data_IF_918355381481
#
_entry.id   IF_918355381481
#
_cell.length_a   1.000
_cell.length_b   1.000
_cell.length_c   1.000
_cell.angle_alpha   90.00
_cell.angle_beta   90.00
_cell.angle_gamma   90.00
#
_symmetry.space_group_name_H-M   'P 1'
#
loop_
_entity.id
_entity.type
_entity.pdbx_description
1 polymer ?
#
# COMPACT_ATOMS: atom_id res chain seq x y z
N UNK A 1 -28.21 -4.98 26.14
CA UNK A 1 -28.81 -3.53 25.82
C UNK A 1 -28.19 -3.07 24.75
N UNK A 2 -29.09 -2.77 23.67
CA UNK A 2 -28.65 -2.29 22.44
C UNK A 2 -28.02 -0.93 22.65
N UNK A 3 -26.81 -0.85 22.86
CA UNK A 3 -26.48 0.55 22.82
C UNK A 3 -26.88 1.23 21.71
N UNK A 4 -27.51 2.50 21.70
CA UNK A 4 -28.08 3.11 20.59
C UNK A 4 -26.70 4.00 20.14
N UNK A 5 -25.67 3.55 19.21
CA UNK A 5 -25.10 4.27 18.59
C UNK A 5 -25.17 5.53 17.95
N UNK A 6 -25.29 6.80 18.49
CA UNK A 6 -25.67 8.36 17.11
C UNK A 6 -24.56 8.09 16.74
N UNK A 7 -24.49 8.26 15.70
CA UNK A 7 -23.53 9.35 14.78
C UNK A 7 -22.64 9.98 15.37
N UNK A 8 -21.71 10.32 15.71
CA UNK A 8 -20.94 11.60 16.10
C UNK A 8 -21.05 12.35 14.76
N UNK A 9 -21.53 13.89 14.90
CA UNK A 9 -21.39 14.53 13.43
C UNK A 9 -20.20 14.99 13.10
N UNK A 10 -19.51 14.57 11.89
CA UNK A 10 -17.97 14.53 11.83
C UNK A 10 -18.15 15.94 10.86
N UNK A 11 -17.42 16.47 10.52
CA UNK A 11 -17.08 17.85 9.92
C UNK A 11 -16.92 17.64 8.39
N UNK A 12 -17.02 18.40 7.71
CA UNK A 12 -16.66 18.30 5.67
C UNK A 12 -17.21 16.72 5.61
N UNK A 13 -18.54 16.27 6.12
CA UNK A 13 -18.60 15.03 5.76
C UNK A 13 -19.66 14.44 4.17
N UNK A 14 -19.17 13.58 3.25
CA UNK A 14 -19.72 13.17 2.57
C UNK A 14 -21.01 13.58 2.14
N UNK A 15 -21.67 14.28 2.27
CA UNK A 15 -23.50 14.78 2.23
C UNK A 15 -23.84 13.94 0.53
N UNK A 16 -23.13 13.67 -0.57
CA UNK A 16 -23.23 13.72 -1.76
C UNK A 16 -21.85 12.94 -2.37
N UNK A 17 -22.56 11.73 -2.53
CA UNK A 17 -21.51 10.51 -2.94
C UNK A 17 -20.43 10.87 -3.84
N UNK A 18 -20.90 11.43 -4.88
CA UNK A 18 -19.98 12.10 -6.04
C UNK A 18 -19.18 13.62 -5.95
N UNK A 19 -19.41 14.38 -4.60
CA UNK A 19 -18.69 15.47 -4.00
C UNK A 19 -17.73 15.52 -2.61
N UNK A 20 -16.89 15.53 -3.19
CA UNK A 20 -16.16 15.56 -1.89
C UNK A 20 -15.25 16.69 -1.42
N UNK A 21 -15.99 17.32 -0.20
CA UNK A 21 -15.83 18.63 0.60
C UNK A 21 -13.81 18.83 0.18
N UNK A 22 -13.76 20.09 -0.02
CA UNK A 22 -12.08 20.28 0.04
C UNK A 22 -11.26 20.37 1.19
N UNK A 23 -11.98 20.61 2.26
CA UNK A 23 -11.25 20.98 3.67
C UNK A 23 -11.06 19.48 4.13
N UNK A 24 -11.40 18.52 3.78
CA UNK A 24 -10.73 17.11 4.30
C UNK A 24 -9.52 16.50 3.73
N UNK A 25 -8.91 17.43 2.78
CA UNK A 25 -7.62 17.77 1.93
C UNK A 25 -6.67 18.83 3.42
N UNK A 26 -6.83 19.34 3.89
CA UNK A 26 -6.05 20.16 4.66
C UNK A 26 -6.36 20.86 5.61
N UNK A 27 -7.88 20.67 6.67
CA UNK A 27 -7.95 21.23 7.74
C UNK A 27 -7.71 20.34 8.84
N UNK A 28 -7.16 21.35 9.92
CA UNK A 28 -6.02 20.47 11.08
C UNK A 28 -7.02 19.44 11.88
N UNK A 29 -8.34 20.00 11.99
CA UNK A 29 -9.71 19.54 12.66
C UNK A 29 -9.63 18.09 12.16
N UNK A 30 -9.95 18.21 10.39
CA UNK A 30 -10.75 16.77 10.18
C UNK A 30 -9.42 15.62 10.23
N UNK A 31 -8.12 16.12 9.91
CA UNK A 31 -6.73 15.63 10.22
C UNK A 31 -6.37 14.91 11.76
N UNK A 32 -6.84 15.73 12.75
CA UNK A 32 -6.78 15.29 14.10
C UNK A 32 -7.88 14.29 14.34
N UNK A 33 -9.10 14.44 13.43
CA UNK A 33 -9.76 13.08 13.85
C UNK A 33 -9.47 12.16 13.13
N UNK A 34 -8.80 11.84 11.57
CA UNK A 34 -8.38 10.96 11.37
C UNK A 34 -7.34 10.21 12.21
N UNK A 35 -6.45 11.02 12.62
CA UNK A 35 -5.64 10.49 13.52
C UNK A 35 -6.18 9.57 14.47
N UNK A 36 -7.03 10.17 15.13
CA UNK A 36 -8.29 9.67 16.28
C UNK A 36 -8.70 8.34 16.06
N UNK A 37 -9.27 8.79 15.21
CA UNK A 37 -10.71 7.82 15.01
C UNK A 37 -10.39 6.72 13.58
N UNK A 38 -9.31 6.99 12.55
CA UNK A 38 -8.48 6.04 11.54
C UNK A 38 -7.60 4.96 11.56
N UNK A 39 -6.41 6.16 12.01
CA UNK A 39 -5.41 5.85 12.25
C UNK A 39 -4.97 4.45 13.29
N UNK A 40 -5.79 4.63 14.37
CA UNK A 40 -5.80 4.37 15.76
C UNK A 40 -6.25 2.60 15.55
N UNK A 41 -7.10 2.73 14.63
CA UNK A 41 -8.18 1.66 14.59
C UNK A 41 -8.51 0.96 12.94
N UNK A 42 -7.07 1.15 12.31
CA UNK A 42 -7.34 0.31 10.80
C UNK A 42 -5.75 -0.40 10.74
N UNK A 43 -5.63 -1.51 10.32
CA UNK A 43 -4.51 -2.43 10.00
C UNK A 43 -3.72 -1.25 9.31
N UNK A 44 -2.47 -1.43 9.53
CA UNK A 44 -1.78 -1.23 8.54
C UNK A 44 0.00 -1.68 8.16
N UNK A 45 0.30 -1.40 7.57
CA UNK A 45 1.78 -2.39 6.55
C UNK A 45 2.58 -1.58 7.31
N UNK A 46 3.26 -2.44 7.84
CA UNK A 46 3.98 -1.96 9.12
C UNK A 46 5.65 -1.65 8.30
N UNK A 47 6.04 -2.87 7.76
CA UNK A 47 7.40 -3.29 7.31
C UNK A 47 7.44 -4.72 6.14
N UNK A 48 8.43 -4.61 5.77
CA UNK A 48 7.95 -6.38 5.15
C UNK A 48 9.04 -7.36 5.98
N UNK A 49 8.51 -8.24 5.47
CA UNK A 49 9.14 -9.43 6.75
C UNK A 49 10.39 -9.94 6.18
N UNK A 50 11.00 -9.36 5.23
CA UNK A 50 12.48 -9.55 4.55
C UNK A 50 13.38 -8.25 4.98
N UNK A 51 12.81 -7.27 6.06
CA UNK A 51 13.38 -6.31 6.36
C UNK A 51 13.96 -6.46 7.91
N UNK A 52 13.18 -7.93 8.21
CA UNK A 52 13.25 -8.32 9.93
C UNK A 52 13.51 -10.32 9.92
N UNK A 53 14.80 -10.44 8.70
CA UNK A 53 14.96 -12.01 8.03
C UNK A 53 15.44 -12.72 9.66
N UNK A 54 16.53 -12.39 10.84
CA UNK A 54 16.54 -12.61 11.40
C UNK A 54 16.44 -12.61 12.87
N UNK A 55 16.03 -13.73 13.93
CA UNK A 55 16.22 -13.23 15.43
C UNK A 55 16.71 -12.01 15.75
N UNK A 56 15.64 -11.24 16.72
CA UNK A 56 16.50 -9.84 17.24
C UNK A 56 16.17 -9.02 16.18
N UNK A 57 16.06 -9.09 14.86
CA UNK A 57 15.76 -8.15 14.19
C UNK A 57 14.34 -7.13 13.96
N UNK A 58 14.75 -6.18 14.11
CA UNK A 58 13.23 -5.18 14.41
C UNK A 58 13.31 -4.03 13.14
N UNK A 59 12.03 -3.36 12.70
CA UNK A 59 12.06 -2.36 12.47
C UNK A 59 11.01 -1.41 13.15
N UNK A 60 11.29 -0.18 12.77
CA UNK A 60 10.14 0.65 13.85
C UNK A 60 9.52 1.42 12.80
N UNK A 61 8.17 1.67 12.91
CA UNK A 61 7.01 1.89 12.34
C UNK A 61 6.41 3.26 12.86
N UNK A 62 6.69 4.47 11.81
CA UNK A 62 6.11 5.75 12.93
C UNK A 62 5.06 6.14 11.77
N UNK A 63 4.00 6.08 12.61
CA UNK A 63 2.35 7.05 12.22
C UNK A 63 1.76 7.90 12.88
N UNK A 64 1.78 9.33 12.65
CA UNK A 64 1.91 9.98 12.64
C UNK A 64 2.50 10.98 14.29
N UNK A 65 2.04 11.05 15.82
CA UNK A 65 3.04 10.52 16.75
C UNK A 65 3.02 9.76 17.39
N UNK A 66 2.49 8.12 16.77
CA UNK A 66 2.71 6.70 17.37
C UNK A 66 4.01 6.13 16.94
N UNK A 67 4.99 5.63 17.45
CA UNK A 67 6.22 4.63 17.38
C UNK A 67 5.88 3.49 17.93
N UNK A 68 6.38 1.80 17.07
CA UNK A 68 5.86 0.99 16.79
C UNK A 68 7.02 0.41 16.69
N UNK A 69 7.80 -0.99 17.35
CA UNK A 69 8.67 -1.51 17.20
C UNK A 69 8.05 -3.41 16.96
N UNK A 70 8.36 -3.39 15.76
CA UNK A 70 7.95 -4.70 15.07
C UNK A 70 9.97 -5.62 14.85
N UNK A 71 9.31 -6.58 15.49
CA UNK A 71 10.39 -7.28 16.26
C UNK A 71 9.95 -9.31 15.21
N UNK A 72 11.11 -9.55 15.11
CA UNK A 72 11.28 -11.04 14.68
C UNK A 72 12.21 -11.99 16.29
N UNK A 73 11.23 -12.63 16.85
CA UNK A 73 11.61 -12.93 18.20
C UNK A 73 12.41 -14.12 18.59
N UNK A 74 13.36 -14.46 19.41
CA UNK A 74 14.43 -15.76 19.11
C UNK A 74 13.47 -17.15 18.69
N UNK A 75 11.74 -17.26 18.94
CA UNK A 75 11.39 -18.10 18.46
C UNK A 75 10.95 -18.18 16.95
N UNK A 76 11.41 -17.20 16.09
CA UNK A 76 10.82 -16.93 14.97
C UNK A 76 9.11 -15.95 14.83
N UNK A 77 8.60 -15.86 16.18
CA UNK A 77 7.25 -15.50 16.13
C UNK A 77 7.70 -13.74 15.80
N UNK A 78 6.60 -13.34 15.28
CA UNK A 78 6.36 -11.42 15.06
C UNK A 78 6.25 -10.79 15.73
N UNK A 79 6.41 -10.30 16.36
CA UNK A 79 5.78 -8.96 17.40
C UNK A 79 5.46 -7.79 17.44
N UNK A 80 4.65 -7.23 17.58
CA UNK A 80 4.53 -5.12 18.01
C UNK A 80 4.45 -4.69 19.03
N UNK A 81 4.84 -3.87 19.52
CA UNK A 81 4.61 -2.98 20.45
C UNK A 81 5.19 -1.78 20.49
N UNK A 82 4.94 -0.32 21.31
CA UNK A 82 4.79 0.36 21.78
C UNK A 82 6.03 0.99 21.76
N UNK A 83 6.82 1.85 21.07
CA UNK A 83 8.43 2.15 21.38
C UNK A 83 8.30 3.05 22.33
N UNK A 84 8.10 2.82 23.35
CA UNK A 84 7.91 3.96 24.48
C UNK A 84 8.36 3.16 25.82
N UNK A 85 9.34 3.45 26.06
CA UNK A 85 10.20 3.19 27.90
C UNK A 85 8.67 3.64 29.29
N UNK A 86 8.74 2.63 29.63
CA UNK A 86 7.32 2.47 30.57
C UNK A 86 7.53 3.60 31.88
N UNK A 87 8.98 4.01 32.16
CA UNK A 87 9.19 4.67 32.81
C UNK A 87 8.56 6.32 32.47
N UNK A 88 9.75 6.53 31.48
CA UNK A 88 9.14 8.72 31.35
C UNK A 88 8.91 8.44 29.73
N UNK A 89 8.65 7.89 29.32
CA UNK A 89 8.11 7.77 27.65
C UNK A 89 9.38 8.16 26.53
N UNK A 90 10.32 7.58 26.68
CA UNK A 90 11.64 7.78 26.06
C UNK A 90 11.60 6.42 24.89
N UNK A 91 11.63 6.92 23.53
CA UNK A 91 11.51 5.66 22.24
C UNK A 91 12.72 5.22 22.81
N UNK A 92 12.95 3.53 22.51
CA UNK A 92 13.79 2.50 22.77
C UNK A 92 14.43 2.88 21.72
N UNK A 93 14.20 2.74 20.34
CA UNK A 93 14.44 2.78 19.45
C UNK A 93 14.54 4.14 18.38
N UNK A 94 15.06 4.54 17.28
CA UNK A 94 14.81 5.30 16.38
C UNK A 94 15.47 5.34 15.36
N UNK A 95 15.60 3.87 14.86
CA UNK A 95 16.35 3.22 13.47
C UNK A 95 15.93 1.88 13.78
N UNK A 96 15.65 1.02 12.54
CA UNK A 96 15.81 -0.43 12.31
C UNK A 96 17.16 -1.13 12.67
N UNK A 97 16.91 -1.85 13.19
CA UNK A 97 18.32 -3.10 13.79
C UNK A 97 18.09 -4.11 14.10
N UNK A 98 19.02 -4.75 15.18
CA UNK A 98 19.22 -5.93 16.08
C UNK A 98 19.32 -5.80 17.46
N UNK A 99 18.23 -6.44 18.36
CA UNK A 99 18.51 -5.87 19.43
C UNK A 99 19.03 -6.93 20.60
N UNK A 100 19.62 -7.88 19.66
CA UNK A 100 19.87 -9.07 20.25
C UNK A 100 19.65 -9.99 21.38
N UNK A 101 19.13 -9.30 22.67
CA UNK A 101 18.37 -9.92 23.54
C UNK A 101 17.41 -8.97 23.99
N UNK A 102 17.99 -7.65 24.10
CA UNK A 102 17.21 -6.76 25.33
C UNK A 102 17.15 -5.58 24.55
N UNK A 103 15.89 -4.69 24.63
CA UNK A 103 16.13 -3.23 24.18
C UNK A 103 16.42 -2.66 25.54
N UNK A 104 17.68 -1.50 25.33
CA UNK A 104 17.66 -1.10 26.70
C UNK A 104 17.73 0.45 26.62
N UNK A 105 16.43 1.24 27.64
CA UNK A 105 16.35 2.36 27.84
C UNK A 105 17.73 3.51 27.77
N UNK A 106 17.80 4.16 26.89
CA UNK A 106 19.20 4.77 26.97
C UNK A 106 19.30 6.07 27.66
N UNK A 107 18.05 6.33 28.73
CA UNK A 107 17.87 7.36 29.41
C UNK A 107 18.48 6.95 31.01
N UNK A 108 17.86 5.64 31.13
CA UNK A 108 18.07 5.47 32.84
C UNK A 108 18.12 3.51 33.29
N UNK A 109 18.40 3.06 31.70
CA UNK A 109 18.84 1.71 31.38
C UNK A 109 17.66 0.86 31.72
N UNK A 110 16.36 0.73 31.53
CA UNK A 110 15.58 0.15 31.91
C UNK A 110 15.40 -0.92 30.84
N UNK A 111 15.24 -1.96 31.18
CA UNK A 111 15.12 -2.74 30.28
C UNK A 111 13.99 -3.96 29.41
N UNK A 112 13.86 -4.16 28.67
CA UNK A 112 13.22 -5.06 27.82
C UNK A 112 13.22 -6.26 27.03
N UNK A 113 13.21 -7.44 27.59
CA UNK A 113 13.12 -8.58 26.44
C UNK A 113 12.43 -8.55 24.91
N UNK A 114 12.83 -9.13 24.14
CA UNK A 114 11.95 -9.07 22.68
C UNK A 114 10.67 -9.39 22.71
N UNK A 115 10.33 -10.33 23.70
CA UNK A 115 8.70 -9.78 24.30
C UNK A 115 7.83 -8.60 24.48
N UNK A 116 8.84 -7.50 24.77
CA UNK A 116 8.42 -6.42 25.62
C UNK A 116 8.39 -6.93 27.23
N UNK A 117 8.51 -7.74 27.61
CA UNK A 117 8.65 -7.74 29.31
C UNK A 117 10.14 -7.40 29.72
N UNK A 118 9.45 -6.33 30.49
CA UNK A 118 10.64 -5.42 31.69
C UNK A 118 11.31 -6.70 32.35
N UNK A 119 12.34 -6.75 32.02
CA UNK A 119 13.94 -7.75 32.95
C UNK A 119 14.46 -6.82 34.22
N UNK A 120 14.31 -5.35 33.63
CA UNK A 120 15.54 -4.83 34.69
C UNK A 120 14.60 -3.38 34.51
N UNK A 121 15.11 -2.87 35.97
CA UNK A 121 14.52 -1.66 36.66
C UNK A 121 15.82 -1.30 37.11
N UNK A 122 16.61 -0.55 37.10
CA UNK A 122 17.65 0.17 38.26
C UNK A 122 16.65 1.00 39.15
N UNK A 123 17.66 0.53 40.36
CA UNK A 123 17.06 0.99 41.78
C UNK A 123 15.86 0.88 41.81
N UNK A 124 15.26 -0.19 41.53
CA UNK A 124 14.18 -0.73 41.73
C UNK A 124 13.19 -0.62 42.90
N UNK A 125 14.02 -0.51 44.11
CA UNK A 125 13.40 -0.13 45.47
C UNK A 125 13.00 1.51 45.19
N UNK A 126 13.52 2.18 44.63
CA UNK A 126 13.16 3.82 45.01
C UNK A 126 11.83 4.10 44.54
N UNK A 127 11.22 3.06 43.92
CA UNK A 127 10.40 3.26 42.87
C UNK A 127 8.80 2.74 44.12
N UNK A 128 9.16 2.09 45.07
CA UNK A 128 8.23 1.08 46.06
C UNK A 128 6.88 2.17 46.20
N UNK A 129 6.52 3.05 46.36
CA UNK A 129 4.99 3.52 46.10
C UNK A 129 4.47 3.20 45.05
N UNK A 130 5.00 2.87 43.79
CA UNK A 130 3.91 2.71 42.59
C UNK A 130 4.02 0.99 42.61
N UNK A 131 4.35 0.48 43.54
CA UNK A 131 3.81 -1.41 43.47
C UNK A 131 4.02 -1.58 42.31
N UNK A 132 5.19 -1.55 41.43
CA UNK A 132 5.22 -2.05 40.23
C UNK A 132 5.12 -3.29 39.95
N UNK A 133 4.19 -3.78 39.24
CA UNK A 133 4.39 -5.51 38.51
C UNK A 133 4.85 -5.10 37.16
N UNK A 134 4.98 -6.51 36.68
CA UNK A 134 5.25 -6.75 35.73
C UNK A 134 4.68 -6.53 34.15
N UNK A 135 3.27 -6.46 34.52
CA UNK A 135 2.69 -5.88 33.39
C UNK A 135 2.17 -4.54 33.31
N UNK A 136 2.53 -3.79 34.38
CA UNK A 136 2.56 -2.58 34.55
C UNK A 136 3.80 -1.51 34.07
N UNK A 137 4.55 -2.58 34.00
CA UNK A 137 6.43 -1.99 33.53
C UNK A 137 6.58 -2.13 32.13
N UNK A 138 6.12 -3.80 31.57
CA UNK A 138 5.96 -4.02 30.10
C UNK A 138 6.08 -2.99 29.20
N UNK A 139 6.61 -2.88 27.61
CA UNK A 139 5.73 -2.54 27.08
C UNK A 139 4.24 -3.06 26.42
N UNK A 140 3.85 -1.85 26.22
CA UNK A 140 2.05 -2.21 25.65
C UNK A 140 2.18 -2.70 23.85
N UNK A 141 1.39 -4.31 24.24
CA UNK A 141 1.41 -4.88 22.79
C UNK A 141 0.73 -4.11 21.51
N UNK A 142 0.69 -4.45 20.54
CA UNK A 142 0.50 -3.92 19.47
C UNK A 142 -0.02 -5.12 19.02
N UNK A 143 -1.45 -4.97 18.37
CA UNK A 143 -2.41 -5.83 17.38
C UNK A 143 -1.10 -6.09 15.95
N UNK A 144 -0.57 -7.71 15.77
CA UNK A 144 0.27 -7.78 15.02
C UNK A 144 -0.31 -8.95 14.41
N UNK A 145 -0.19 -9.00 12.77
CA UNK A 145 -0.23 -10.04 11.91
C UNK A 145 0.07 -10.17 10.64
N UNK A 146 0.81 -11.26 9.51
CA UNK A 146 1.32 -11.19 8.31
C UNK A 146 0.89 -11.65 7.36
N UNK A 147 0.59 -11.09 5.71
CA UNK A 147 0.30 -11.11 5.30
C UNK A 147 0.77 -10.35 4.15
N UNK A 148 0.87 -11.25 2.60
CA UNK A 148 1.54 -10.65 1.23
C UNK A 148 2.89 -10.47 1.95
N UNK A 149 3.85 -11.31 2.63
CA UNK A 149 5.13 -10.64 2.67
C UNK A 149 5.19 -10.09 3.52
N UNK A 150 4.33 -8.86 4.06
CA UNK A 150 3.97 -7.88 4.92
C UNK A 150 4.40 -8.23 6.41
N UNK A 151 4.69 -7.50 7.37
CA UNK A 151 3.88 -7.39 8.91
C UNK A 151 2.71 -6.10 8.77
N UNK A 152 1.78 -6.17 9.24
CA UNK A 152 0.08 -5.79 10.01
C UNK A 152 0.50 -5.27 11.15
N UNK A 153 0.46 -4.17 11.30
CA UNK A 153 -0.23 -3.82 12.88
C UNK A 153 -1.31 -3.23 12.55
N UNK A 154 -2.24 -3.15 13.90
CA UNK A 154 -3.39 -2.27 14.62
C UNK A 154 -3.51 -1.83 15.63
N UNK A 155 -3.42 -0.42 16.34
CA UNK A 155 -3.35 0.01 17.58
C UNK A 155 -4.61 -0.36 18.62
N UNK A 156 -5.82 -0.60 17.77
CA UNK A 156 -6.70 -0.93 18.50
C UNK A 156 -6.71 -2.11 19.20
N UNK A 157 -6.73 -3.15 20.33
CA UNK A 157 -6.78 -3.71 20.73
C UNK A 157 -7.74 -4.87 20.73
N UNK A 158 -9.13 -4.29 20.25
CA UNK A 158 -10.14 -4.85 19.63
C UNK A 158 -10.19 -5.19 18.63
N UNK A 159 -9.29 -4.64 17.58
CA UNK A 159 -9.37 -5.07 15.80
C UNK A 159 -9.78 -6.68 15.65
N UNK A 160 -10.57 -6.45 14.13
CA UNK A 160 -10.87 -7.86 14.16
C UNK A 160 -9.43 -8.32 13.04
N UNK A 161 -9.65 -9.45 12.85
CA UNK A 161 -8.24 -10.01 12.55
C UNK A 161 -8.12 -9.69 11.31
N UNK A 162 -6.82 -9.78 10.70
CA UNK A 162 -6.17 -8.88 9.77
C UNK A 162 -6.80 -9.33 8.49
N UNK A 163 -6.88 -10.79 8.21
CA UNK A 163 -7.71 -11.30 7.04
C UNK A 163 -9.02 -11.19 6.84
N UNK A 164 -9.65 -10.97 8.32
CA UNK A 164 -10.85 -10.56 7.64
C UNK A 164 -10.98 -9.07 7.15
N UNK A 165 -10.44 -8.58 7.83
CA UNK A 165 -10.38 -6.83 7.48
C UNK A 165 -9.88 -6.58 6.21
N UNK A 166 -9.23 -7.11 5.64
CA UNK A 166 -8.62 -7.08 4.19
C UNK A 166 -9.27 -7.78 3.03
N UNK A 167 -10.49 -8.20 3.72
CA UNK A 167 -10.98 -9.08 2.36
C UNK A 167 -11.70 -8.30 1.29
N UNK A 168 -11.61 -8.58 0.13
CA UNK A 168 -11.66 -9.45 -0.98
C UNK A 168 -10.13 -9.27 -1.22
N UNK A 169 -9.40 -7.85 -1.05
CA UNK A 169 -8.20 -7.59 -1.61
C UNK A 169 -6.90 -8.86 -1.24
N UNK A 170 -7.54 -9.25 0.03
CA UNK A 170 -6.62 -10.51 0.27
C UNK A 170 -6.24 -11.81 -0.83
N UNK A 171 -7.63 -12.31 -0.72
CA UNK A 171 -8.10 -13.30 -1.46
C UNK A 171 -7.50 -13.38 -2.86
N UNK A 172 -7.96 -11.99 -3.74
CA UNK A 172 -7.20 -12.14 -4.93
C UNK A 172 -5.88 -11.98 -4.66
N UNK A 173 -5.32 -10.80 -4.13
CA UNK A 173 -3.79 -10.76 -4.40
C UNK A 173 -2.95 -12.52 -3.66
N UNK A 174 -3.33 -13.50 -2.96
CA UNK A 174 -2.92 -14.34 -2.80
C UNK A 174 -2.73 -15.46 -3.94
N UNK A 175 -4.13 -14.70 -4.95
CA UNK A 175 -3.59 -15.42 -6.44
C UNK A 175 -2.78 -15.22 -7.41
N UNK A 176 -2.60 -14.09 -7.34
CA UNK A 176 -1.19 -13.30 -7.75
C UNK A 176 -0.17 -13.92 -7.05
N UNK A 177 -0.14 -14.29 -6.03
CA UNK A 177 1.17 -15.01 -5.30
C UNK A 177 2.59 -14.01 -4.83
N UNK A 178 1.17 -12.79 -4.38
CA UNK A 178 2.11 -11.98 -3.92
C UNK A 178 3.08 -12.12 -2.64
N UNK A 179 3.01 -13.15 -1.85
CA UNK A 179 3.68 -13.48 -0.76
C UNK A 179 5.36 -13.79 -1.56
N UNK A 180 5.23 -14.39 -2.52
CA UNK A 180 6.32 -14.79 -3.29
C UNK A 180 7.18 -13.59 -3.83
N UNK A 181 6.89 -12.19 -3.97
CA UNK A 181 7.86 -11.38 -4.31
C UNK A 181 8.57 -10.85 -3.36
N UNK A 182 9.85 -10.12 -3.47
CA UNK A 182 10.73 -9.81 -2.91
C UNK A 182 11.52 -8.48 -2.98
N UNK A 183 11.75 -7.47 -2.36
CA UNK A 183 12.22 -6.25 -2.68
C UNK A 183 13.46 -6.55 -4.00
N UNK A 184 13.04 -5.55 -5.08
CA UNK A 184 14.03 -5.25 -5.74
C UNK A 184 15.10 -3.65 -5.57
N UNK A 185 13.60 -2.77 -5.34
CA UNK A 185 14.61 -1.83 -4.96
C UNK A 185 12.95 -0.98 -3.90
N UNK A 186 13.45 0.19 -3.05
CA UNK A 186 12.87 0.77 -2.31
C UNK A 186 12.96 2.37 -2.11
N UNK A 187 12.53 3.37 -2.62
CA UNK A 187 11.90 4.75 -2.44
C UNK A 187 11.19 5.27 -1.59
N UNK A 188 11.66 6.40 -0.96
CA UNK A 188 10.80 7.08 0.06
C UNK A 188 10.14 8.80 -1.15
N UNK A 189 9.51 9.02 -0.74
CA UNK A 189 9.16 10.59 -1.48
C UNK A 189 8.22 11.16 0.01
N UNK A 190 8.86 12.61 -0.08
CA UNK A 190 8.07 13.83 0.74
C UNK A 190 7.31 14.31 -0.01
N UNK A 191 5.95 14.10 -0.03
CA UNK A 191 4.78 15.17 -0.87
C UNK A 191 4.48 16.20 -0.05
N UNK A 192 4.36 17.56 -1.02
CA UNK A 192 3.54 18.11 -0.05
C UNK A 192 2.00 18.76 -0.28
N UNK A 193 1.09 17.03 0.28
CA UNK A 193 0.20 16.90 -0.48
C UNK A 193 -0.58 15.96 0.66
N UNK A 194 -1.88 16.17 0.79
CA UNK A 194 -2.99 15.11 1.81
C UNK A 194 -2.79 13.40 1.18
N UNK A 195 -2.10 12.80 1.87
CA UNK A 195 -2.35 11.45 2.37
C UNK A 195 -2.80 11.10 1.15
N UNK A 196 -4.27 11.53 1.41
CA UNK A 196 -5.56 10.95 0.49
C UNK A 196 -5.39 11.75 -1.32
N UNK A 197 -5.30 12.43 -0.95
CA UNK A 197 -4.64 12.89 -2.81
C UNK A 197 -3.17 12.05 -3.76
N UNK A 198 -2.10 12.16 -2.40
CA UNK A 198 -1.22 11.07 -2.83
C UNK A 198 -1.70 9.21 -3.34
N UNK A 199 -2.94 8.83 -2.16
CA UNK A 199 -3.23 7.91 -2.90
C UNK A 199 -4.21 7.40 -4.09
N UNK A 200 -5.23 8.76 -4.11
CA UNK A 200 -6.21 8.49 -4.80
C UNK A 200 -5.48 8.66 -6.10
N UNK A 201 -4.94 9.29 -6.78
CA UNK A 201 -3.98 9.17 -7.73
C UNK A 201 -3.43 7.83 -8.26
N UNK A 202 -3.71 6.81 -7.48
CA UNK A 202 -3.12 5.42 -7.89
C UNK A 202 -4.32 4.47 -7.92
N UNK A 203 -5.81 5.29 -7.47
CA UNK A 203 -6.86 4.43 -7.65
C UNK A 203 -7.78 4.66 -8.62
N UNK A 204 -7.51 5.89 -9.79
CA UNK A 204 -8.47 5.77 -10.81
C UNK A 204 -7.80 5.91 -11.65
N UNK A 205 -7.82 5.37 -13.06
CA UNK A 205 -7.32 5.50 -14.15
C UNK A 205 -7.37 6.44 -15.27
N UNK A 206 -8.43 7.86 -14.93
CA UNK A 206 -8.73 8.73 -15.81
C UNK A 206 -7.88 10.07 -16.10
N UNK A 207 -6.55 10.26 -15.19
CA UNK A 207 -5.58 10.93 -15.34
C UNK A 207 -4.99 10.29 -16.01
N UNK A 208 -4.60 8.78 -16.70
CA UNK A 208 -3.50 8.25 -17.42
C UNK A 208 -3.87 8.96 -18.53
N UNK A 209 -5.04 8.90 -19.28
CA UNK A 209 -4.73 9.25 -20.50
C UNK A 209 -3.95 10.45 -21.02
N UNK A 210 -3.60 11.56 -19.83
CA UNK A 210 -3.66 13.23 -19.91
C UNK A 210 -1.70 12.87 -19.45
N UNK A 211 -1.88 12.41 -18.40
CA UNK A 211 -0.51 12.82 -17.45
C UNK A 211 0.08 11.86 -17.89
N UNK A 212 -0.28 10.55 -18.44
CA UNK A 212 0.81 9.54 -18.64
C UNK A 212 0.57 8.91 -20.26
N UNK A 213 0.72 9.83 -21.11
CA UNK A 213 0.24 9.08 -22.46
C UNK A 213 0.94 8.22 -23.27
N UNK A 214 2.16 8.03 -22.65
CA UNK A 214 2.93 6.85 -22.97
C UNK A 214 2.42 5.48 -22.07
N UNK A 215 1.58 5.59 -21.67
CA UNK A 215 0.57 4.20 -20.81
C UNK A 215 -0.52 3.96 -21.49
N UNK A 216 -0.63 5.11 -22.59
CA UNK A 216 -2.26 4.91 -23.03
C UNK A 216 -1.78 3.13 -24.22
N UNK A 217 -2.28 2.06 -23.70
CA UNK A 217 -2.14 1.01 -24.54
C UNK A 217 -2.25 1.01 -25.71
N UNK A 218 -0.82 0.17 -27.00
CA UNK A 218 -1.33 0.18 -28.19
C UNK A 218 -2.67 -0.14 -28.80
N UNK A 219 -3.35 -0.45 -28.66
CA UNK A 219 -4.94 -0.83 -28.82
C UNK A 219 -5.19 0.09 -29.05
N UNK A 220 -5.43 1.09 -27.62
CA UNK A 220 -6.59 2.22 -27.51
C UNK A 220 -5.46 3.54 -28.48
N UNK A 221 -4.16 3.28 -28.46
CA UNK A 221 -3.72 4.62 -29.57
C UNK A 221 -3.73 3.67 -31.10
N UNK A 222 -4.18 2.58 -31.51
CA UNK A 222 -3.50 1.98 -32.73
C UNK A 222 -5.41 2.11 -33.46
N UNK A 223 -6.21 2.00 -33.03
CA UNK A 223 -7.76 2.16 -33.34
C UNK A 223 -8.44 3.66 -33.47
N UNK A 224 -7.24 4.70 -32.28
CA UNK A 224 -8.03 5.87 -32.51
C UNK A 224 -6.98 7.05 -33.45
N UNK A 225 -5.87 6.43 -34.40
CA UNK A 225 -5.04 7.11 -35.27
C UNK A 225 -4.38 6.90 -36.17
N UNK A 226 -4.91 5.67 -36.29
CA UNK A 226 -4.67 5.02 -38.03
C UNK A 226 -5.38 4.08 -38.75
N UNK A 227 -5.84 4.38 -40.01
CA UNK A 227 -6.74 3.47 -41.13
C UNK A 227 -6.66 1.59 -40.55
N UNK A 228 -5.83 1.00 -41.20
CA UNK A 228 -5.72 -0.33 -41.74
C UNK A 228 -4.84 -0.44 -40.03
N UNK A 229 -5.47 -2.15 -39.42
CA UNK A 229 -4.72 -2.48 -38.41
C UNK A 229 -3.62 -3.56 -39.10
N UNK A 230 -2.09 -3.02 -38.22
CA UNK A 230 -1.25 -4.20 -38.46
C UNK A 230 -0.89 -4.43 -37.50
N UNK A 231 -0.34 -5.91 -37.68
CA UNK A 231 -0.71 -6.78 -36.52
C UNK A 231 1.28 -6.35 -36.11
N UNK A 232 2.24 -6.48 -36.89
CA UNK A 232 3.19 -6.14 -36.73
C UNK A 232 3.59 -4.55 -35.81
N UNK A 233 3.10 -3.57 -36.40
CA UNK A 233 3.09 -2.26 -35.55
C UNK A 233 2.48 -2.42 -33.92
N UNK A 234 1.48 -3.45 -34.03
CA UNK A 234 0.75 -3.59 -32.93
C UNK A 234 1.35 -4.24 -31.73
N UNK A 235 2.19 -5.20 -31.99
CA UNK A 235 3.23 -6.10 -31.39
C UNK A 235 4.40 -5.32 -30.94
N UNK A 236 4.82 -4.34 -31.35
CA UNK A 236 6.03 -3.52 -31.68
C UNK A 236 5.74 -2.53 -30.74
N UNK A 237 4.16 -2.05 -30.28
CA UNK A 237 4.08 -0.91 -30.00
C UNK A 237 3.28 -1.63 -28.40
N UNK A 238 3.24 -2.66 -28.16
CA UNK A 238 2.88 -3.71 -26.92
C UNK A 238 4.30 -4.01 -26.20
N UNK A 239 5.65 -4.43 -26.88
CA UNK A 239 6.49 -4.23 -26.38
C UNK A 239 7.37 -2.99 -25.66
N UNK A 240 6.69 -1.67 -26.46
CA UNK A 240 7.48 -1.10 -26.28
C UNK A 240 6.32 -0.34 -25.22
N UNK A 241 5.37 -0.19 -24.78
CA UNK A 241 4.69 -0.04 -23.64
C UNK A 241 5.11 -1.13 -22.80
N UNK A 242 5.35 -2.40 -22.49
CA UNK A 242 6.42 -3.36 -21.43
C UNK A 242 7.86 -2.56 -21.06
N UNK A 243 8.78 -1.87 -21.80
CA UNK A 243 9.64 -1.38 -21.82
C UNK A 243 9.16 0.22 -20.90
N UNK A 244 7.98 0.74 -21.39
CA UNK A 244 7.87 1.81 -20.36
C UNK A 244 7.42 1.95 -19.25
N UNK A 245 6.88 0.65 -18.75
CA UNK A 245 6.80 -0.06 -17.66
C UNK A 245 7.28 -0.33 -16.82
N UNK A 246 8.18 -1.14 -17.48
CA UNK A 246 9.51 -1.56 -16.74
C UNK A 246 10.50 -0.21 -16.17
N UNK A 247 10.79 0.78 -16.85
CA UNK A 247 11.48 1.69 -16.78
C UNK A 247 11.13 2.77 -15.83
N UNK A 248 10.01 3.22 -16.62
CA UNK A 248 8.85 4.04 -16.27
C UNK A 248 8.20 4.40 -14.65
N UNK A 249 7.58 3.22 -14.76
CA UNK A 249 7.03 2.74 -13.27
C UNK A 249 8.07 2.02 -12.44
N UNK A 250 9.20 1.77 -12.22
CA UNK A 250 10.44 1.54 -11.37
C UNK A 250 9.78 -0.06 -10.96
N UNK A 251 10.22 -0.98 -12.16
CA UNK A 251 9.84 -1.97 -12.56
C UNK A 251 8.63 -2.89 -12.07
N UNK A 252 7.35 -2.23 -12.43
CA UNK A 252 6.12 -2.56 -12.51
C UNK A 252 6.17 -3.91 -13.02
N UNK A 253 6.79 -4.15 -14.43
CA UNK A 253 7.05 -5.25 -15.36
C UNK A 253 8.61 -5.52 -15.18
N UNK A 254 9.05 -6.54 -15.15
CA UNK A 254 10.73 -6.68 -14.93
C UNK A 254 11.06 -7.23 -16.04
N UNK A 255 12.46 -6.79 -16.05
CA UNK A 255 13.32 -6.72 -17.58
C UNK A 255 13.22 -8.03 -18.25
N UNK A 256 13.05 -9.17 -17.11
CA UNK A 256 12.55 -11.09 -17.80
C UNK A 256 11.98 -10.60 -18.33
N UNK A 257 10.76 -10.62 -17.91
CA UNK A 257 9.48 -10.78 -18.89
C UNK A 257 9.24 -9.50 -20.04
N UNK A 258 9.79 -8.45 -20.04
CA UNK A 258 10.15 -7.36 -20.94
C UNK A 258 11.07 -8.40 -22.30
N UNK A 259 12.21 -8.77 -21.76
CA UNK A 259 13.12 -9.81 -22.22
C UNK A 259 12.13 -11.43 -23.16
N UNK A 260 11.28 -11.57 -22.88
CA UNK A 260 10.45 -12.59 -22.94
C UNK A 260 9.34 -12.13 -23.99
N UNK A 261 8.91 -10.97 -23.87
CA UNK A 261 8.06 -10.14 -24.97
C UNK A 261 8.75 -10.14 -26.23
N UNK A 262 9.82 -9.66 -26.05
CA UNK A 262 10.73 -9.11 -27.10
C UNK A 262 11.22 -10.61 -28.02
N UNK A 263 11.54 -11.88 -27.35
CA UNK A 263 11.47 -12.96 -27.85
C UNK A 263 10.46 -13.45 -28.81
N UNK A 264 9.48 -12.80 -28.71
CA UNK A 264 7.85 -13.58 -29.30
C UNK A 264 7.40 -12.67 -30.45
N UNK A 265 8.26 -11.31 -30.60
CA UNK A 265 8.11 -10.13 -31.61
C UNK A 265 7.66 -11.03 -32.78
N UNK A 266 8.01 -12.18 -33.55
CA UNK A 266 7.90 -12.38 -34.89
C UNK A 266 6.60 -13.07 -34.53
N UNK A 267 5.46 -13.21 -33.84
CA UNK A 267 4.36 -13.78 -34.15
C UNK A 267 3.61 -13.77 -35.11
N UNK A 268 2.80 -14.32 -35.59
CA UNK A 268 1.56 -14.25 -36.79
C UNK A 268 -0.01 -14.38 -35.49
N UNK A 269 0.05 -13.10 -36.28
CA UNK A 269 -1.53 -12.58 -35.50
C UNK A 269 -2.52 -12.12 -36.07
N UNK A 270 -4.19 -12.60 -36.10
CA UNK A 270 -5.02 -12.12 -36.38
C UNK A 270 -4.96 -10.58 -37.44
N UNK A 271 -5.67 -10.35 -38.43
CA UNK A 271 -6.05 -9.30 -39.21
C UNK A 271 -6.78 -8.37 -38.27
N UNK A 272 -8.00 -8.82 -37.61
CA UNK A 272 -8.70 -8.93 -36.54
C UNK A 272 -8.18 -7.86 -35.42
N UNK A 273 -8.20 -6.82 -34.75
CA UNK A 273 -8.01 -6.20 -33.94
C UNK A 273 -8.21 -6.98 -32.36
N UNK A 274 -9.06 -7.34 -32.09
CA UNK A 274 -9.79 -7.46 -30.85
C UNK A 274 -8.50 -9.22 -30.79
N UNK A 275 -9.48 -10.08 -32.30
CA UNK A 275 -8.46 -11.30 -31.55
C UNK A 275 -7.16 -11.44 -31.14
N UNK A 276 -6.01 -10.53 -32.32
CA UNK A 276 -4.69 -9.97 -32.54
C UNK A 276 -4.58 -9.76 -30.87
N UNK A 277 -5.30 -8.93 -30.44
CA UNK A 277 -5.20 -8.29 -29.31
C UNK A 277 -5.00 -9.75 -27.91
N UNK A 278 -6.88 -10.33 -27.96
CA UNK A 278 -6.53 -11.33 -27.42
C UNK A 278 -5.25 -12.62 -27.84
N UNK A 279 -5.02 -13.10 -28.79
CA UNK A 279 -3.95 -13.50 -28.82
C UNK A 279 -2.98 -13.57 -28.71
N UNK A 280 -2.28 -12.01 -28.85
CA UNK A 280 -0.51 -11.55 -28.38
C UNK A 280 -1.17 -11.80 -26.59
N UNK A 281 -2.30 -11.36 -26.02
CA UNK A 281 -1.65 -11.80 -24.59
C UNK A 281 -1.69 -13.29 -23.96
N UNK A 282 -2.80 -13.51 -24.30
CA UNK A 282 -2.97 -15.43 -24.64
C UNK A 282 -0.95 -15.83 -24.54
N UNK A 283 -0.12 -15.35 -25.71
CA UNK A 283 0.64 -16.20 -25.81
C UNK A 283 2.26 -15.43 -25.13
N UNK A 284 1.88 -13.88 -24.57
CA UNK A 284 3.16 -13.40 -23.51
C UNK A 284 2.74 -13.92 -22.57
N UNK A 285 1.21 -14.19 -21.92
CA UNK A 285 0.85 -14.78 -20.76
C UNK A 285 1.95 -16.43 -20.92
N UNK A 286 1.45 -17.13 -21.74
CA UNK A 286 2.09 -18.76 -22.05
C UNK A 286 3.31 -18.82 -21.98
N UNK A 287 4.26 -17.79 -22.45
CA UNK A 287 5.49 -17.66 -22.32
C UNK A 287 6.24 -17.62 -21.48
N UNK A 288 5.19 -16.27 -20.78
CA UNK A 288 6.32 -15.69 -19.01
C UNK A 288 6.20 -16.57 -17.95
N UNK A 289 4.73 -17.35 -18.19
CA UNK A 289 4.68 -18.66 -17.39
C UNK A 289 5.92 -19.67 -17.65
N UNK A 290 5.93 -20.30 -18.78
CA UNK A 290 6.68 -21.11 -19.15
C UNK A 290 8.19 -20.77 -19.25
N UNK A 291 8.85 -19.38 -19.12
CA UNK A 291 9.90 -19.28 -19.15
C UNK A 291 10.53 -19.45 -17.45
N UNK A 292 9.68 -18.81 -16.72
CA UNK A 292 9.65 -18.52 -15.04
C UNK A 292 9.47 -20.13 -14.23
N UNK A 293 8.81 -20.91 -15.39
CA UNK A 293 8.56 -22.32 -14.88
C UNK A 293 9.80 -22.99 -14.87
N UNK A 294 10.60 -22.91 -16.24
CA UNK A 294 11.90 -23.01 -16.47
C UNK A 294 13.03 -22.68 -15.59
N UNK A 295 12.87 -21.87 -14.91
CA UNK A 295 13.66 -21.38 -13.38
C UNK A 295 13.25 -21.47 -12.42
N UNK A 296 12.30 -22.93 -12.17
CA UNK A 296 12.07 -23.01 -11.16
C UNK A 296 10.81 -22.36 -10.15
N UNK A 297 10.47 -21.20 -11.14
CA UNK A 297 9.70 -19.82 -10.36
C UNK A 297 7.80 -20.89 -11.08
N UNK A 298 7.26 -20.49 -10.18
CA UNK A 298 5.55 -20.28 -9.82
C UNK A 298 5.39 -18.78 -10.09
N UNK A 299 4.63 -18.74 -11.54
CA UNK A 299 4.29 -17.56 -11.58
C UNK A 299 2.41 -17.29 -11.39
N UNK A 300 2.10 -16.16 -11.35
CA UNK A 300 0.68 -16.37 -11.68
C UNK A 300 0.02 -16.40 -13.37
N UNK A 301 -0.74 -17.31 -13.85
CA UNK A 301 -1.39 -17.55 -15.09
C UNK A 301 -2.67 -16.57 -14.96
N UNK A 302 -2.59 -15.29 -15.85
CA UNK A 302 -3.34 -14.40 -16.29
C UNK A 302 -4.67 -14.75 -16.67
N UNK A 303 -4.47 -15.58 -17.93
CA UNK A 303 -5.28 -16.47 -18.08
C UNK A 303 -6.49 -17.55 -17.37
N UNK A 304 -5.92 -17.83 -16.23
CA UNK A 304 -6.49 -18.63 -15.33
C UNK A 304 -7.15 -17.58 -14.32
N UNK A 305 -5.98 -16.69 -13.90
CA UNK A 305 -6.94 -15.75 -13.14
C UNK A 305 -8.27 -15.08 -13.63
N UNK A 306 -8.17 -15.04 -14.76
CA UNK A 306 -9.36 -14.28 -15.62
C UNK A 306 -10.65 -15.03 -15.43
N UNK A 307 -10.52 -16.75 -15.63
CA UNK A 307 -11.51 -17.44 -16.22
C UNK A 307 -12.69 -17.51 -14.49
N UNK A 308 -11.43 -17.25 -13.62
CA UNK A 308 -11.54 -16.86 -12.20
C UNK A 308 -11.95 -16.16 -11.28
N UNK A 309 -12.32 -14.77 -12.35
CA UNK A 309 -12.72 -13.64 -12.16
C UNK A 309 -11.58 -12.69 -10.91
N UNK A 310 -10.23 -13.26 -10.48
CA UNK A 310 -9.32 -12.83 -9.90
C UNK A 310 -8.52 -11.82 -10.67
N UNK A 311 -8.08 -11.88 -12.15
CA UNK A 311 -7.63 -10.89 -12.71
C UNK A 311 -7.07 -9.18 -12.63
N UNK A 312 -7.51 -9.08 -11.59
CA UNK A 312 -7.63 -7.43 -10.53
C UNK A 312 -6.46 -6.97 -11.05
N UNK A 313 -5.87 -5.72 -11.89
CA UNK A 313 -4.71 -5.14 -11.46
C UNK A 313 -4.44 -4.29 -10.62
N UNK A 314 -5.25 -3.89 -10.11
CA UNK A 314 -5.22 -3.25 -8.90
C UNK A 314 -5.55 -3.58 -7.31
N UNK A 315 -4.70 -4.10 -6.50
CA UNK A 315 -4.77 -4.88 -4.93
C UNK A 315 -4.81 -3.47 -4.62
N UNK A 316 -5.96 -2.76 -3.30
CA UNK A 316 -6.11 -2.00 -2.73
C UNK A 316 -6.22 -2.20 -1.03
N UNK A 317 -5.63 -1.93 -0.41
CA UNK A 317 -5.71 -2.33 1.23
C UNK A 317 -6.38 -1.50 1.91
N UNK A 318 -7.34 -1.09 2.63
CA UNK A 318 -7.62 0.34 3.08
C UNK A 318 -6.97 0.29 4.32
N UNK A 319 -6.16 1.54 5.30
CA UNK A 319 -6.27 2.82 4.11
C UNK A 319 -5.33 3.09 3.26
N UNK A 320 -4.28 2.54 3.43
CA UNK A 320 -2.66 3.65 2.66
C UNK A 320 -2.01 2.37 1.63
N UNK A 321 -2.46 1.18 1.78
CA UNK A 321 -1.66 0.05 1.02
C UNK A 321 -1.72 -0.17 -0.01
N UNK A 322 -1.17 -0.11 -1.32
CA UNK A 322 -1.58 -0.24 -2.67
C UNK A 322 -0.63 -1.36 -3.57
N UNK A 323 -0.87 -2.18 -4.22
CA UNK A 323 -0.40 -3.68 -5.08
C UNK A 323 -0.70 -3.31 -6.53
N UNK A 324 0.02 -3.27 -7.36
CA UNK A 324 -0.21 -3.49 -8.98
C UNK A 324 1.03 -4.48 -8.97
N UNK A 325 0.36 -5.94 -9.02
CA UNK A 325 1.03 -6.70 -9.65
C UNK A 325 0.72 -7.07 -11.70
N UNK A 326 1.67 -7.38 -12.00
CA UNK A 326 2.01 -7.50 -13.26
C UNK A 326 2.23 -9.24 -13.32
N UNK A 327 2.82 -9.51 -14.48
CA UNK A 327 3.75 -11.13 -14.81
C UNK A 327 4.03 -11.26 -13.34
N UNK A 328 5.19 -11.47 -13.48
CA UNK A 328 6.03 -12.22 -12.77
C UNK A 328 6.72 -11.46 -11.72
N UNK A 329 6.62 -9.41 -11.77
CA UNK A 329 6.41 -8.89 -11.01
C UNK A 329 5.71 -7.96 -10.40
N UNK A 330 5.93 -7.07 -9.56
CA UNK A 330 4.79 -6.05 -8.92
C UNK A 330 5.33 -4.56 -8.31
N UNK A 331 4.63 -3.36 -8.30
CA UNK A 331 5.14 -2.08 -7.74
C UNK A 331 4.17 -2.62 -6.22
N UNK A 332 4.79 -1.97 -5.27
CA UNK A 332 3.62 -1.61 -3.99
C UNK A 332 3.82 -0.43 -3.47
N UNK A 333 2.62 0.42 -2.63
CA UNK A 333 2.93 1.37 -2.38
C UNK A 333 2.02 1.51 -1.05
N UNK A 334 2.88 2.99 -0.10
CA UNK A 334 2.37 2.90 0.91
C UNK A 334 2.53 4.35 1.51
N UNK A 335 1.31 5.03 1.68
CA UNK A 335 0.86 6.32 1.92
C UNK A 335 0.84 6.31 3.55
N UNK A 336 2.25 7.01 4.07
CA UNK A 336 1.80 7.62 5.61
C UNK A 336 1.86 9.23 5.51
N UNK A 337 0.68 9.80 6.28
CA UNK A 337 0.78 11.14 6.90
C UNK A 337 1.51 11.59 7.47
N UNK A 338 1.76 12.76 7.59
CA UNK A 338 3.01 13.09 8.37
C UNK A 338 2.35 15.00 8.82
N UNK A 339 1.70 15.58 8.05
CA UNK A 339 0.71 16.28 8.55
C UNK A 339 -0.63 16.21 7.93
N UNK A 340 -1.99 17.50 8.01
CA UNK A 340 -2.36 17.46 7.17
C UNK A 340 -2.51 17.46 5.13
N UNK A 341 -1.34 18.26 4.77
CA UNK A 341 -0.71 18.92 3.52
C UNK A 341 0.59 18.29 3.35
N UNK A 342 0.98 17.16 4.31
CA UNK A 342 2.28 16.25 3.92
C UNK A 342 2.53 15.00 3.87
N UNK A 343 3.00 13.71 2.83
CA UNK A 343 2.50 12.60 2.80
C UNK A 343 4.04 11.95 2.51
N UNK A 344 4.39 11.11 3.07
CA UNK A 344 5.87 10.22 3.05
C UNK A 344 4.91 9.09 2.73
N UNK A 345 5.52 9.04 1.10
CA UNK A 345 4.82 8.02 -0.11
C UNK A 345 6.14 6.95 -0.43
N UNK A 346 5.97 5.72 -0.09
CA UNK A 346 6.83 4.81 -0.54
C UNK A 346 6.46 3.84 -1.51
N UNK A 347 7.51 3.56 -2.12
CA UNK A 347 7.34 2.55 -3.39
C UNK A 347 8.15 1.36 -3.42
N UNK A 348 7.93 0.28 -3.57
CA UNK A 348 8.73 -0.35 -3.81
C UNK A 348 8.47 -1.23 -4.92
N UNK A 349 9.79 -2.01 -6.07
CA UNK A 349 9.58 -2.71 -6.90
C UNK A 349 9.43 -4.07 -6.06
N UNK A 350 9.15 -5.36 -6.99
CA UNK A 350 9.00 -6.73 -6.07
C UNK A 350 9.42 -7.69 -7.08
N UNK A 351 10.06 -8.48 -7.21
CA UNK A 351 10.17 -9.51 -8.28
C UNK A 351 10.47 -10.95 -7.19
N UNK A 352 10.59 -11.79 -8.27
CA UNK A 352 10.74 -13.25 -7.73
C UNK A 352 12.35 -13.41 -8.20
N UNK A 353 13.09 -14.30 -7.11
CA UNK A 353 13.82 -14.37 -6.93
C UNK A 353 14.27 -15.97 -6.87
N UNK A 354 15.26 -16.70 -7.96
CA UNK A 354 15.98 -18.07 -7.45
C UNK A 354 16.01 -18.51 -6.37
N UNK A 355 15.24 -19.40 -5.70
CA UNK A 355 15.58 -20.03 -4.55
C UNK A 355 16.73 -20.18 -4.13
N UNK A 356 18.02 -20.22 -4.79
CA UNK A 356 19.11 -20.31 -4.71
C UNK A 356 20.21 -18.48 -4.52
N UNK A 357 19.41 -17.97 -4.97
CA UNK A 357 19.99 -16.16 -5.24
C UNK A 357 20.29 -15.73 -3.69
N UNK A 358 21.23 -15.36 -3.69
CA UNK A 358 21.53 -13.86 -2.41
C UNK A 358 20.06 -13.20 -2.38
N UNK A 359 19.98 -12.66 -1.53
CA UNK A 359 18.27 -11.80 -1.34
C UNK A 359 19.36 -10.69 -0.98
N UNK A 360 19.21 -9.62 -1.23
CA UNK A 360 19.67 -8.31 -0.61
C UNK A 360 18.57 -7.77 0.65
N UNK A 361 18.83 -7.62 2.29
CA UNK A 361 17.88 -7.33 2.65
C UNK A 361 17.87 -5.62 2.49
N UNK A 362 16.36 -5.34 2.11
CA UNK A 362 15.78 -4.14 1.77
C UNK A 362 16.31 -3.13 3.34
N UNK A 363 16.75 -1.95 3.20
CA UNK A 363 16.89 -1.23 3.96
C UNK A 363 16.25 0.41 3.47
N UNK A 364 15.81 1.01 5.02
CA UNK A 364 14.77 1.97 4.33
C UNK A 364 15.54 3.23 3.76
N UNK A 365 15.12 3.52 2.60
CA UNK A 365 15.21 4.34 1.54
C UNK A 365 16.07 5.86 2.61
N UNK A 366 16.68 6.63 1.57
CA UNK A 366 16.91 8.10 1.51
C UNK A 366 15.18 8.44 1.42
N UNK A 367 14.50 9.79 2.03
CA UNK A 367 13.51 10.40 1.89
C UNK A 367 13.96 11.97 0.46
N UNK A 368 13.55 11.16 -0.89
CA UNK A 368 13.68 12.69 -1.25
C UNK A 368 12.45 13.28 -1.60
N UNK A 369 13.06 14.22 -2.20
CA UNK A 369 11.90 15.43 -2.49
C UNK A 369 11.20 14.63 -3.68
N UNK A 370 10.05 15.48 -3.83
CA UNK A 370 9.13 15.08 -5.04
C UNK A 370 9.52 15.71 -6.11
N UNK A 371 10.35 17.21 -6.27
CA UNK A 371 11.39 16.97 -8.05
C UNK A 371 12.34 16.82 -7.73
N UNK A 372 12.94 15.26 -6.89
CA UNK A 372 14.25 15.17 -6.88
C UNK A 372 14.40 14.29 -8.55
N UNK A 373 15.92 14.56 -9.35
CA UNK A 373 15.85 14.40 -10.96
C UNK A 373 15.58 13.42 -10.71
N UNK A 374 16.26 12.22 -9.89
CA UNK A 374 16.07 10.85 -9.85
C UNK A 374 15.06 10.43 -9.80
N UNK A 375 13.56 10.43 -9.49
CA UNK A 375 12.72 9.70 -9.77
C UNK A 375 12.08 9.57 -11.45
N UNK A 376 11.63 8.24 -11.09
CA UNK A 376 11.18 7.43 -12.66
C UNK A 376 10.22 8.70 -13.37
N UNK A 377 10.23 8.49 -14.30
CA UNK A 377 9.66 9.12 -15.53
C UNK A 377 8.04 9.43 -15.04
N UNK A 378 7.35 7.75 -14.61
CA UNK A 378 6.05 8.27 -14.45
C UNK A 378 5.26 8.78 -12.91
N UNK A 379 6.42 8.43 -11.92
CA UNK A 379 5.52 8.71 -10.81
C UNK A 379 6.38 10.46 -10.83
N UNK A 380 7.40 10.91 -11.50
CA UNK A 380 7.79 12.67 -11.28
C UNK A 380 6.73 13.44 -12.11
N UNK A 381 6.02 12.61 -12.85
CA UNK A 381 4.85 13.11 -13.48
C UNK A 381 3.43 13.41 -12.50
N UNK A 382 3.38 12.59 -11.50
CA UNK A 382 2.04 12.73 -10.73
C UNK A 382 2.48 13.72 -9.70
N UNK A 383 3.77 13.33 -9.35
CA UNK A 383 4.86 14.38 -8.67
C UNK A 383 4.98 15.83 -8.56
N UNK A 384 4.66 16.34 -10.78
CA UNK A 384 4.28 17.40 -10.60
C UNK A 384 3.35 17.99 -10.49
N UNK A 385 2.02 17.28 -10.51
CA UNK A 385 0.79 17.32 -10.33
C UNK A 385 0.03 17.89 -9.25
N UNK A 386 0.43 16.54 -8.26
CA UNK A 386 -0.55 16.84 -6.55
C UNK A 386 -0.34 18.05 -6.21
N UNK A 387 1.23 18.39 -6.04
CA UNK A 387 1.37 19.93 -5.71
C UNK A 387 0.30 20.45 -5.80
N UNK A 388 0.54 20.74 -6.89
CA UNK A 388 -0.65 21.94 -7.70
C UNK A 388 -2.01 21.62 -7.33
N UNK A 389 -2.66 20.57 -7.00
CA UNK A 389 -3.70 20.02 -7.13
C UNK A 389 -4.14 20.55 -5.57
N UNK A 390 -3.18 19.99 -4.87
CA UNK A 390 -3.20 20.62 -3.28
C UNK A 390 -3.52 22.28 -2.71
N UNK A 391 -2.79 22.78 -3.59
CA UNK A 391 -2.41 24.32 -3.73
C UNK A 391 -3.87 24.73 -4.10
N UNK A 392 -4.59 24.42 -5.29
CA UNK A 392 -5.85 24.50 -5.84
C UNK A 392 -6.85 24.46 -5.20
N UNK A 393 -6.85 23.57 -3.61
CA UNK A 393 -8.18 23.20 -3.02
C UNK A 393 -8.20 24.44 -2.45
N UNK A 394 -7.18 25.50 -1.54
CA UNK A 394 -6.97 26.65 -1.33
C UNK A 394 -7.99 27.53 -1.77
N UNK A 395 -8.02 27.85 -3.47
CA UNK A 395 -8.94 28.57 -3.61
C UNK A 395 -10.49 28.46 -3.03
N UNK A 396 -10.58 30.06 -3.02
CA UNK A 396 -12.14 30.21 -2.40
C UNK A 396 -13.49 30.26 -3.96
N UNK A 397 -12.72 29.56 -4.75
CA UNK A 397 -13.55 29.48 -5.97
C UNK A 397 -13.98 27.99 -6.19
N UNK A 398 -13.25 27.26 -5.40
CA UNK A 398 -13.35 25.69 -5.47
C UNK A 398 -13.75 24.93 -3.80
N UNK A 399 -14.72 24.87 -4.27
CA UNK A 399 -15.82 23.92 -2.46
C UNK A 399 -15.65 22.62 -2.49
N UNK A 400 -15.80 21.25 -3.63
CA UNK A 400 -15.44 20.19 -3.53
C UNK A 400 -15.35 19.50 -5.03
N UNK A 401 -14.76 18.32 -4.66
CA UNK A 401 -14.07 17.34 -5.83
C UNK A 401 -15.26 16.96 -6.32
N UNK A 402 -15.60 16.81 -8.15
CA UNK A 402 -16.10 16.22 -8.59
C UNK A 402 -15.99 15.07 -9.27
N UNK A 403 -16.02 13.73 -8.74
CA UNK A 403 -15.99 12.42 -8.80
C UNK A 403 -16.96 12.09 -9.96
N UNK A 404 -16.32 11.39 -10.62
CA UNK A 404 -17.34 10.42 -11.72
C UNK A 404 -17.71 9.65 -10.89
N UNK A 405 -19.35 9.27 -11.44
CA UNK A 405 -19.83 7.79 -10.56
C UNK A 405 -19.20 7.18 -11.46
N UNK A 406 -18.48 6.31 -12.58
CA UNK A 406 -18.56 5.01 -13.13
C UNK A 406 -16.98 5.05 -12.53
N UNK A 407 -16.29 6.33 -13.38
CA UNK A 407 -15.09 5.73 -13.32
C UNK A 407 -14.25 5.90 -12.33
N UNK A 408 -14.60 7.24 -11.35
CA UNK A 408 -13.81 7.27 -9.96
C UNK A 408 -15.27 6.93 -9.10
N UNK A 409 -16.04 6.34 -8.52
CA UNK A 409 -16.38 5.49 -7.57
C UNK A 409 -15.94 5.32 -6.50
N UNK A 410 -14.66 4.31 -7.01
CA UNK A 410 -13.93 4.08 -5.85
C UNK A 410 -13.55 4.93 -4.83
N UNK A 411 -13.37 6.30 -5.35
CA UNK A 411 -12.37 7.25 -4.83
C UNK A 411 -13.73 7.76 -3.80
N UNK A 412 -15.01 7.69 -4.38
CA UNK A 412 -16.45 8.21 -3.39
C UNK A 412 -16.78 6.74 -2.53
N UNK A 413 -16.75 5.81 -2.60
CA UNK A 413 -16.95 4.42 -2.04
C UNK A 413 -15.74 4.90 -0.16
N UNK A 414 -14.67 5.24 -1.04
CA UNK A 414 -13.10 5.38 0.00
C UNK A 414 -13.87 6.34 0.83
N UNK A 415 -13.79 7.95 0.72
CA UNK A 415 -14.25 8.72 1.59
C UNK A 415 -15.27 8.49 2.46
N UNK A 416 -16.29 7.54 2.15
CA UNK A 416 -17.62 7.36 2.85
C UNK A 416 -16.97 6.71 3.82
N UNK A 417 -16.61 4.82 3.28
CA UNK A 417 -15.99 4.39 4.00
C UNK A 417 -15.03 5.65 5.09
N UNK A 418 -14.21 6.46 5.14
CA UNK A 418 -13.81 7.06 6.14
C UNK A 418 -14.47 7.37 7.21
N UNK A 419 -15.78 8.39 6.16
CA UNK A 419 -16.86 8.90 7.28
C UNK A 419 -17.06 7.80 8.47
N UNK A 420 -17.32 6.49 8.21
CA UNK A 420 -17.93 5.82 8.98
C UNK A 420 -16.84 5.60 10.17
N UNK A 421 -16.11 5.56 9.66
CA UNK A 421 -14.58 5.42 10.72
C UNK A 421 -14.90 6.75 11.80
N UNK A 422 -14.43 7.92 11.06
CA UNK A 422 -14.73 9.35 12.04
C UNK A 422 -15.61 9.36 12.60
N UNK A 423 -16.71 8.48 12.20
CA UNK A 423 -18.16 8.94 13.56
C UNK A 423 -18.06 8.14 14.30
N UNK A 424 -16.74 7.33 14.47
CA UNK A 424 -17.22 6.42 15.97
C UNK A 424 -17.89 4.45 15.43
N UNK A 425 -17.99 4.52 14.27
CA UNK A 425 -18.72 3.19 13.99
C UNK A 425 -18.07 1.94 14.34
N UNK A 426 -18.71 1.09 14.91
CA UNK A 426 -18.08 -0.26 15.36
C UNK A 426 -17.67 -1.09 13.89
N UNK A 427 -16.62 -2.12 14.08
CA UNK A 427 -16.21 -2.35 13.07
C UNK A 427 -16.92 -3.32 12.28
N UNK A 428 -17.86 -3.68 13.05
CA UNK A 428 -19.05 -5.32 12.59
C UNK A 428 -19.95 -4.40 11.63
N UNK A 429 -20.10 -2.91 11.92
CA UNK A 429 -20.78 -1.87 10.84
C UNK A 429 -20.05 -1.85 9.73
N UNK A 430 -19.03 -1.49 9.51
CA UNK A 430 -17.97 -0.84 8.73
C UNK A 430 -17.24 -1.96 7.99
N UNK A 431 -17.86 -4.03 8.41
CA UNK A 431 -16.66 -4.66 7.48
C UNK A 431 -17.44 -4.83 6.07
N UNK A 432 -19.03 -4.85 5.80
CA UNK A 432 -19.43 -4.77 4.70
C UNK A 432 -18.73 -3.49 3.72
N UNK A 433 -18.96 -2.49 4.20
CA UNK A 433 -18.00 -0.85 3.24
C UNK A 433 -16.45 -1.14 3.34
N UNK A 434 -15.79 -1.72 3.90
CA UNK A 434 -14.85 -2.23 3.90
C UNK A 434 -14.01 -3.36 2.35
N UNK A 435 -14.56 -3.97 2.72
CA UNK A 435 -15.07 -5.28 1.26
C UNK A 435 -15.23 -4.65 -0.41
N UNK A 436 -15.77 -3.34 -0.12
CA UNK A 436 -16.37 -2.33 -0.97
C UNK A 436 -15.25 -1.84 -1.78
N UNK A 437 -14.59 -1.39 -0.84
CA UNK A 437 -13.41 -0.49 -0.96
C UNK A 437 -11.43 -1.56 -0.83
N UNK A 438 -11.85 -2.55 -0.11
CA UNK A 438 -10.59 -3.43 -0.29
C UNK A 438 -10.12 -3.91 -1.41
N UNK A 439 -10.61 -3.37 -2.66
CA UNK A 439 -9.71 -3.64 -4.14
C UNK A 439 -10.28 -3.00 -5.01
N UNK A 440 -9.78 -2.68 -6.01
CA UNK A 440 -9.92 -1.40 -7.14
C UNK A 440 -10.29 -1.84 -8.36
N UNK A 441 -11.22 -2.40 -8.95
CA UNK A 441 -11.40 -2.52 -10.37
C UNK A 441 -11.19 -1.60 -10.97
N UNK A 442 -10.95 -1.45 -12.47
CA UNK A 442 -10.57 -0.87 -13.16
C UNK A 442 -12.17 0.51 -13.25
N UNK A 443 -13.40 0.08 -13.63
CA UNK A 443 -14.77 0.48 -13.65
C UNK A 443 -15.24 0.05 -12.06
N UNK A 444 -15.00 0.96 -11.69
CA UNK A 444 -15.99 1.21 -10.22
C UNK A 444 -17.16 2.34 -9.47
N UNK A 445 -18.28 1.54 -9.76
CA UNK A 445 -19.58 2.39 -9.36
C UNK A 445 -19.47 2.73 -7.92
N UNK A 446 -20.06 3.87 -8.06
CA UNK A 446 -20.51 4.17 -6.56
C UNK A 446 -21.44 3.20 -5.88
N UNK A 447 -21.34 2.98 -4.84
CA UNK A 447 -22.53 1.90 -4.08
C UNK A 447 -22.99 2.34 -3.00
N UNK A 448 -24.09 1.91 -2.50
CA UNK A 448 -24.77 2.07 -1.26
C UNK A 448 -23.30 0.91 -0.35
N UNK A 449 -22.84 1.91 0.50
CA UNK A 449 -21.96 0.98 1.93
C UNK A 449 -23.15 1.15 3.25
N UNK A 450 -23.86 1.20 2.93
CA UNK A 450 -25.06 0.46 4.22
C UNK A 450 -25.11 1.46 5.44
N UNK A 451 -24.60 2.85 5.34
CA UNK A 451 -24.46 3.42 6.93
C UNK A 451 -24.60 5.10 6.33
#
# INVERSE_FOLDING_TARGET
>A
MTHAWSKQPIPYAVEVPDRAPKERYYSQEFFDLEAEQLWSRTWQMACRLEEIPEPGDFSVYEILDQSVIVIRGEDGEIRAMHNTCRHRGVKLATAPGNCAKEFVCPFHGWRYDQSGRNTKIPMRKSFAQHNLDADDVSLAPVQCDTWGGCVWINLDPEAPPLRESIEPAASILDAWKVEDLRVEWWYACRLPVNWKLAQQAFQEMYHVVVTHPQLVIAGMRYGAQHGEFDPKRFVDAEIQYLHTMSEGMAGMVHATDVAVAESIRDIDLPADPAAAMAAWYLVLNTAVVEHHRSLGHEVPDLVDLEAKGLAEPMGYVFPHYFVLPMYSSASSYRFRPVGPEVTIMEIWSMTRYPSDAERPRPVPPEIWPHDDPRWPPIPAQDFSNLPRQQLGLHSKAFEFMRLSQTGEGHLSNFERVLDGFLAGLPHDRLASALREVNVNPLERHVVDIEF
#
